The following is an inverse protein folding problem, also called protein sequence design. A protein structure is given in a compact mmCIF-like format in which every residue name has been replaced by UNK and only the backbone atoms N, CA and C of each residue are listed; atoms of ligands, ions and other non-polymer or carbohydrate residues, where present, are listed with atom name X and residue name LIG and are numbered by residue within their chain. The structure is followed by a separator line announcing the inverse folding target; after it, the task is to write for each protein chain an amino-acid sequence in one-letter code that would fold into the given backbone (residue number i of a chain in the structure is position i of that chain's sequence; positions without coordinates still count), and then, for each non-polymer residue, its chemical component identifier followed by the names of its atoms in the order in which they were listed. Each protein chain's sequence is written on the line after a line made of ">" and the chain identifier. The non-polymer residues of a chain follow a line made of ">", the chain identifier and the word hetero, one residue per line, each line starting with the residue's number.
data_IF_442143961338
#
_entry.id   IF_442143961338
#
_cell.length_a   1.000
_cell.length_b   1.000
_cell.length_c   1.000
_cell.angle_alpha   90.00
_cell.angle_beta   90.00
_cell.angle_gamma   90.00
#
_symmetry.space_group_name_H-M   'P 1'
#
loop_
_entity.id
_entity.type
_entity.pdbx_description
1 polymer ?
#
# COMPACT_ATOMS: atom_id res chain seq x y z
N UNK A 1 -50.50 68.49 -49.77
CA UNK A 1 -49.31 67.52 -49.45
C UNK A 1 -49.16 66.74 -48.49
N UNK A 2 -49.46 65.38 -48.58
CA UNK A 2 -49.37 64.00 -47.70
C UNK A 2 -48.22 63.58 -47.77
N UNK A 3 -47.92 63.07 -46.45
CA UNK A 3 -46.91 62.35 -45.81
C UNK A 3 -47.87 61.27 -45.51
N UNK A 4 -46.65 59.95 -46.21
CA UNK A 4 -47.45 58.97 -45.86
C UNK A 4 -46.09 58.15 -44.98
N UNK A 5 -46.66 57.92 -43.96
CA UNK A 5 -45.82 57.33 -43.08
C UNK A 5 -45.31 55.83 -42.89
N UNK A 6 -44.57 55.14 -43.83
CA UNK A 6 -44.46 53.76 -43.54
C UNK A 6 -43.88 52.88 -42.26
N UNK A 7 -44.47 52.11 -41.83
CA UNK A 7 -44.43 51.33 -40.80
C UNK A 7 -43.88 50.34 -41.32
N UNK A 8 -42.28 49.85 -40.66
CA UNK A 8 -41.28 48.76 -40.53
C UNK A 8 -40.98 47.88 -39.54
N UNK A 9 -42.30 46.88 -40.14
CA UNK A 9 -42.53 45.67 -39.27
C UNK A 9 -40.62 44.74 -38.81
N UNK A 10 -40.42 45.23 -37.66
CA UNK A 10 -39.18 44.48 -36.99
C UNK A 10 -39.46 43.21 -36.15
N UNK A 11 -39.32 42.05 -37.42
CA UNK A 11 -39.24 40.46 -36.46
C UNK A 11 -38.17 40.28 -35.77
N UNK A 12 -38.08 40.27 -34.50
CA UNK A 12 -37.42 39.93 -33.80
C UNK A 12 -36.96 38.41 -33.76
N UNK A 13 -36.27 38.22 -34.22
CA UNK A 13 -35.73 36.15 -33.68
C UNK A 13 -35.19 35.74 -32.31
N UNK A 14 -36.17 35.59 -32.05
CA UNK A 14 -35.77 34.97 -30.38
C UNK A 14 -34.96 34.03 -30.94
N UNK A 15 -33.74 34.02 -30.35
CA UNK A 15 -32.91 32.84 -30.30
C UNK A 15 -32.61 32.37 -28.86
N UNK A 16 -33.71 31.32 -28.67
CA UNK A 16 -33.46 30.17 -27.77
C UNK A 16 -32.20 29.70 -27.70
N UNK A 17 -31.03 30.49 -26.76
CA UNK A 17 -29.81 29.76 -26.21
C UNK A 17 -30.61 28.69 -25.40
N UNK A 18 -30.47 27.45 -25.78
CA UNK A 18 -30.28 26.53 -24.61
C UNK A 18 -29.16 26.74 -24.33
N UNK A 19 -29.45 27.44 -22.79
CA UNK A 19 -28.08 27.24 -21.71
C UNK A 19 -27.96 26.04 -20.98
N UNK A 20 -27.24 24.86 -22.04
CA UNK A 20 -26.70 23.64 -21.41
C UNK A 20 -26.42 23.77 -20.05
N UNK A 21 -26.85 23.51 -19.51
CA UNK A 21 -26.61 23.98 -17.55
C UNK A 21 -25.11 22.83 -17.43
N UNK A 22 -24.02 23.34 -17.07
CA UNK A 22 -23.11 22.99 -16.83
C UNK A 22 -23.19 22.66 -15.49
N UNK A 23 -23.30 21.32 -15.23
CA UNK A 23 -23.83 20.43 -14.50
C UNK A 23 -22.63 20.51 -13.50
N UNK A 24 -22.84 21.14 -12.07
CA UNK A 24 -21.66 21.07 -11.41
C UNK A 24 -20.78 20.28 -11.21
N UNK A 25 -19.45 20.23 -11.54
CA UNK A 25 -18.40 19.48 -11.52
C UNK A 25 -18.16 19.05 -9.84
N UNK A 26 -18.88 17.57 -10.06
CA UNK A 26 -17.87 16.61 -8.51
C UNK A 26 -17.09 16.39 -8.32
N UNK A 27 -16.15 16.54 -7.33
CA UNK A 27 -14.41 16.21 -7.20
C UNK A 27 -14.68 15.12 -5.78
N UNK A 28 -14.13 13.85 -6.24
CA UNK A 28 -14.07 13.01 -6.08
C UNK A 28 -12.23 13.00 -4.56
N UNK A 29 -12.50 13.18 -3.65
CA UNK A 29 -11.23 13.48 -3.02
C UNK A 29 -10.70 12.04 -2.92
N UNK A 30 -9.29 11.56 -3.01
CA UNK A 30 -8.61 11.01 -2.61
C UNK A 30 -7.43 10.65 -1.92
N UNK A 31 -7.26 10.39 -0.81
CA UNK A 31 -6.20 10.74 0.11
C UNK A 31 -5.47 9.37 -0.09
N UNK A 32 -4.12 9.09 -0.06
CA UNK A 32 -3.23 7.79 -0.38
C UNK A 32 -2.08 7.75 1.02
N UNK A 33 -2.06 6.99 2.04
CA UNK A 33 -0.94 6.79 2.39
C UNK A 33 -0.27 5.87 1.71
N UNK A 34 1.64 5.87 2.02
CA UNK A 34 2.60 4.84 0.87
C UNK A 34 3.10 6.15 -0.08
N UNK A 35 4.21 5.74 -0.97
CA UNK A 35 5.29 6.10 -1.42
C UNK A 35 3.96 7.20 -2.52
N UNK A 36 5.06 7.53 -3.66
CA UNK A 36 4.63 8.35 -4.31
C UNK A 36 3.84 7.17 -5.16
N UNK A 37 4.40 6.08 -5.63
CA UNK A 37 3.71 5.29 -6.68
C UNK A 37 2.04 4.80 -6.68
N UNK A 38 1.46 5.32 -5.26
CA UNK A 38 0.27 5.07 -5.11
C UNK A 38 -0.65 6.37 -5.33
N UNK A 39 -0.15 7.62 -5.18
CA UNK A 39 -0.54 8.97 -5.51
C UNK A 39 -0.74 8.57 -7.33
N UNK A 40 0.32 8.49 -7.53
CA UNK A 40 0.41 8.09 -9.23
C UNK A 40 -0.72 6.88 -9.77
N UNK A 41 -0.61 5.69 -9.03
CA UNK A 41 -1.27 4.80 -9.58
C UNK A 41 -2.79 5.55 -9.63
N UNK A 42 -2.97 6.40 -8.73
CA UNK A 42 -4.81 6.91 -8.76
C UNK A 42 -4.51 8.21 -9.53
N UNK A 43 -4.16 9.03 -9.99
CA UNK A 43 -3.77 10.28 -10.98
C UNK A 43 -3.64 9.73 -12.12
N UNK A 44 -2.58 8.93 -12.64
CA UNK A 44 -2.54 8.84 -13.85
C UNK A 44 -2.96 7.90 -14.48
N UNK A 45 -3.46 6.50 -13.91
CA UNK A 45 -4.22 5.85 -14.23
C UNK A 45 -5.69 5.31 -13.65
N UNK A 46 -6.11 5.52 -12.77
CA UNK A 46 -7.38 5.20 -12.00
C UNK A 46 -8.29 6.75 -12.56
N UNK A 47 -7.82 7.51 -12.31
CA UNK A 47 -8.60 9.03 -12.42
C UNK A 47 -9.04 8.96 -13.65
N UNK A 48 -8.20 8.94 -14.82
CA UNK A 48 -9.03 9.27 -16.60
C UNK A 48 -9.38 8.86 -17.32
N UNK A 49 -9.09 7.12 -16.76
CA UNK A 49 -10.32 6.21 -17.31
C UNK A 49 -11.51 5.96 -16.60
N UNK A 50 -11.67 6.57 -15.24
CA UNK A 50 -12.89 6.77 -14.47
C UNK A 50 -13.62 7.96 -14.55
N UNK A 51 -13.32 8.94 -14.95
CA UNK A 51 -14.08 10.71 -15.29
C UNK A 51 -14.30 10.29 -16.71
N UNK A 52 -13.48 9.64 -17.60
CA UNK A 52 -14.25 9.14 -18.80
C UNK A 52 -15.36 8.58 -18.86
N UNK A 53 -15.51 7.55 -17.71
CA UNK A 53 -16.78 6.74 -18.21
C UNK A 53 -17.88 7.32 -16.91
N UNK A 54 -17.47 8.78 -16.46
CA UNK A 54 -18.39 9.36 -15.46
C UNK A 54 -18.26 11.03 -16.29
N UNK A 55 -19.14 11.19 -16.77
CA UNK A 55 -19.05 12.67 -17.13
C UNK A 55 -19.55 13.55 -16.04
N UNK A 56 -18.87 14.70 -15.75
CA UNK A 56 -19.06 15.51 -14.53
C UNK A 56 -18.49 15.36 -13.28
N UNK A 57 -17.21 14.64 -13.44
CA UNK A 57 -17.23 13.83 -12.15
C UNK A 57 -15.39 14.26 -12.79
N UNK A 58 -14.46 14.61 -11.20
CA UNK A 58 -13.01 14.88 -11.48
C UNK A 58 -12.56 14.23 -10.41
N UNK A 59 -12.04 13.25 -10.53
CA UNK A 59 -10.93 12.44 -9.32
C UNK A 59 -9.46 13.38 -9.07
N UNK A 60 -9.56 13.54 -8.05
CA UNK A 60 -8.01 13.99 -7.30
C UNK A 60 -7.58 13.21 -5.84
N UNK A 61 -6.27 12.86 -6.09
CA UNK A 61 -5.61 11.75 -4.99
C UNK A 61 -4.67 12.72 -4.42
N UNK A 62 -4.01 12.81 -3.42
CA UNK A 62 -3.23 13.60 -2.58
C UNK A 62 -2.61 12.58 -1.59
N UNK A 63 -1.13 12.41 -1.42
CA UNK A 63 -0.50 11.92 -0.53
C UNK A 63 -0.28 12.15 0.60
N UNK A 64 0.26 11.41 1.81
CA UNK A 64 -0.10 11.40 3.37
C UNK A 64 1.82 11.02 3.47
N UNK A 65 1.94 10.29 2.83
CA UNK A 65 3.81 9.79 2.86
C UNK A 65 3.74 8.29 3.30
N UNK A 66 5.03 7.47 3.15
CA UNK A 66 5.41 6.49 3.55
C UNK A 66 4.87 6.27 4.50
N UNK A 67 4.64 4.67 4.81
CA UNK A 67 4.48 4.05 6.35
C UNK A 67 3.39 4.00 6.62
N UNK A 68 3.33 3.68 8.35
CA UNK A 68 2.09 3.75 8.93
C UNK A 68 2.06 5.47 9.28
N UNK A 69 3.06 6.12 9.58
CA UNK A 69 2.73 7.74 9.30
C UNK A 69 1.84 8.33 8.59
N UNK A 70 1.99 7.95 7.13
CA UNK A 70 0.90 8.19 6.11
C UNK A 70 0.11 7.46 6.68
N UNK A 71 -0.87 6.67 6.73
CA UNK A 71 -2.03 6.32 7.51
C UNK A 71 -2.37 6.84 9.04
N UNK A 72 -1.72 7.51 9.75
CA UNK A 72 -2.05 8.03 10.73
C UNK A 72 -2.25 8.94 10.40
N UNK A 73 -1.66 10.50 9.18
CA UNK A 73 -2.37 11.79 9.00
C UNK A 73 -3.41 11.32 9.01
N UNK A 74 -4.04 10.27 8.22
CA UNK A 74 -5.49 10.31 7.45
C UNK A 74 -6.05 10.06 9.02
N UNK A 75 -5.93 8.97 9.50
CA UNK A 75 -6.44 9.03 10.89
C UNK A 75 -6.75 10.17 11.70
N UNK A 76 -5.87 11.09 11.81
CA UNK A 76 -5.97 12.13 12.59
C UNK A 76 -6.68 13.12 12.09
N UNK A 77 -6.81 13.75 10.54
CA UNK A 77 -7.61 14.13 9.85
C UNK A 77 -9.13 13.79 9.87
N UNK A 78 -9.32 12.18 9.66
CA UNK A 78 -10.57 12.23 9.96
C UNK A 78 -11.17 12.34 11.67
N UNK A 79 -10.21 11.92 12.65
CA UNK A 79 -10.69 12.21 13.73
C UNK A 79 -10.86 13.32 14.19
N UNK A 80 -10.23 14.63 13.61
CA UNK A 80 -10.42 15.83 14.33
C UNK A 80 -11.59 16.62 13.73
N UNK A 81 -12.04 15.60 12.49
CA UNK A 81 -13.05 16.08 11.62
C UNK A 81 -14.31 15.34 12.26
N UNK A 82 -14.44 14.37 13.05
CA UNK A 82 -15.41 13.73 13.84
C UNK A 82 -15.26 14.35 15.07
N UNK A 83 -14.47 14.78 15.69
CA UNK A 83 -14.19 15.45 17.08
C UNK A 83 -15.27 17.11 17.19
N UNK A 84 -14.52 17.55 15.83
CA UNK A 84 -15.16 18.74 15.31
C UNK A 84 -16.54 18.72 14.95
N UNK A 85 -17.51 17.92 14.77
CA UNK A 85 -18.69 17.74 14.38
C UNK A 85 -19.25 17.62 12.97
N UNK A 86 -18.22 18.08 12.31
CA UNK A 86 -18.86 17.91 11.01
C UNK A 86 -19.53 17.34 10.29
N UNK A 87 -20.48 17.74 9.62
CA UNK A 87 -21.33 17.00 8.78
C UNK A 87 -21.23 15.94 7.52
N UNK A 88 -20.34 16.93 6.98
CA UNK A 88 -19.62 15.76 5.68
C UNK A 88 -18.17 15.86 6.11
N UNK A 89 -17.29 15.05 5.19
CA UNK A 89 -15.43 14.94 5.43
C UNK A 89 -15.32 15.36 3.99
N UNK A 90 -14.17 15.76 4.11
CA UNK A 90 -13.68 16.63 2.51
C UNK A 90 -12.58 15.09 1.98
N UNK A 91 -12.62 13.94 2.76
CA UNK A 91 -12.43 12.98 1.96
C UNK A 91 -13.16 12.06 1.53
N UNK A 92 -13.46 10.98 0.48
CA UNK A 92 -14.31 10.34 -0.05
C UNK A 92 -13.58 8.83 -0.16
N UNK A 93 -12.29 8.69 -0.44
CA UNK A 93 -11.88 7.55 -0.65
C UNK A 93 -10.37 7.89 -0.05
N UNK A 94 -10.36 6.98 1.03
CA UNK A 94 -8.92 6.93 1.53
C UNK A 94 -7.98 5.56 1.39
N UNK A 95 -6.89 5.63 1.24
CA UNK A 95 -5.62 4.31 0.55
C UNK A 95 -4.63 4.11 2.09
N UNK A 96 -4.92 3.12 2.98
CA UNK A 96 -4.50 2.50 4.03
C UNK A 96 -3.76 1.62 4.46
N UNK A 97 -2.91 1.69 5.48
CA UNK A 97 -2.50 0.09 5.27
C UNK A 97 -2.95 -0.85 7.00
N UNK A 98 -2.49 -1.61 6.99
CA UNK A 98 -3.77 -2.90 7.64
C UNK A 98 -3.65 -2.15 8.99
N UNK A 99 -2.69 -1.80 10.18
CA UNK A 99 -3.34 -0.99 10.98
C UNK A 99 -3.78 -0.21 11.13
N UNK A 100 -3.38 1.21 10.21
CA UNK A 100 -4.45 2.69 10.08
C UNK A 100 -5.88 1.58 10.32
N UNK A 101 -6.03 0.99 9.09
CA UNK A 101 -7.67 0.25 9.07
C UNK A 101 -7.95 0.05 9.78
N UNK A 102 -7.61 -0.96 10.93
CA UNK A 102 -8.09 -1.20 11.91
C UNK A 102 -8.29 -0.54 12.85
N UNK A 103 -7.41 0.34 13.36
CA UNK A 103 -7.50 1.60 14.10
C UNK A 103 -8.92 2.23 13.87
N UNK A 104 -9.30 2.95 12.24
CA UNK A 104 -10.37 4.02 11.66
C UNK A 104 -11.55 3.19 11.92
N UNK A 105 -12.03 1.32 11.96
CA UNK A 105 -12.32 0.49 11.76
C UNK A 105 -13.08 0.64 13.49
N UNK A 106 -12.60 0.57 14.73
CA UNK A 106 -12.58 0.44 16.25
C UNK A 106 -13.35 1.80 16.69
N UNK A 107 -12.66 3.07 15.67
CA UNK A 107 -13.27 4.37 16.23
C UNK A 107 -14.30 4.62 15.51
N UNK A 108 -14.65 4.01 14.46
CA UNK A 108 -15.92 4.31 14.18
C UNK A 108 -15.74 5.40 12.88
N UNK A 109 -14.32 5.84 12.43
CA UNK A 109 -14.11 6.71 11.19
C UNK A 109 -14.32 6.20 10.04
N UNK A 110 -14.72 5.24 9.17
CA UNK A 110 -14.98 4.68 8.21
C UNK A 110 -16.49 3.58 8.18
N UNK A 111 -17.65 3.47 7.16
CA UNK A 111 -18.43 3.20 6.94
C UNK A 111 -18.47 1.66 6.08
N UNK A 112 -18.95 0.83 6.39
CA UNK A 112 -19.25 -0.15 5.77
C UNK A 112 -19.54 -0.31 4.53
N UNK A 113 -19.02 -0.56 3.33
CA UNK A 113 -19.39 -0.67 2.30
C UNK A 113 -18.69 -1.89 0.78
N UNK A 114 -18.16 -2.80 1.41
CA UNK A 114 -17.47 -3.52 0.38
C UNK A 114 -18.41 -4.95 0.18
N UNK A 115 -19.27 -5.21 0.92
CA UNK A 115 -20.62 -6.35 0.96
C UNK A 115 -21.51 -5.41 0.09
N UNK A 116 -21.48 -4.32 -0.18
CA UNK A 116 -22.54 -3.80 -1.00
C UNK A 116 -21.99 -3.47 -2.75
N UNK A 117 -20.94 -3.72 -2.90
CA UNK A 117 -20.64 -3.45 -4.58
C UNK A 117 -20.04 -4.62 -5.16
N UNK A 118 -19.86 -4.90 -6.51
CA UNK A 118 -19.58 -6.35 -7.19
C UNK A 118 -18.08 -6.88 -6.63
N UNK A 119 -17.17 -6.00 -6.62
CA UNK A 119 -15.53 -6.45 -6.00
C UNK A 119 -15.41 -6.95 -5.24
N UNK A 120 -16.32 -6.72 -4.29
CA UNK A 120 -16.19 -7.22 -2.66
C UNK A 120 -16.59 -8.51 -2.82
N UNK A 121 -16.92 -9.22 -3.75
CA UNK A 121 -17.72 -10.52 -3.62
C UNK A 121 -16.29 -11.15 -4.55
N UNK A 122 -15.35 -10.54 -4.83
CA UNK A 122 -14.26 -11.22 -5.49
C UNK A 122 -13.11 -11.33 -4.47
N UNK A 123 -13.03 -11.53 -3.64
CA UNK A 123 -12.22 -10.91 -2.08
C UNK A 123 -12.77 -12.39 -1.38
N UNK A 124 -11.59 -13.33 -1.19
CA UNK A 124 -12.01 -14.47 0.15
C UNK A 124 -11.20 -14.41 1.05
N UNK A 125 -9.76 -13.87 0.76
CA UNK A 125 -8.82 -13.51 1.72
C UNK A 125 -9.22 -13.50 2.89
N UNK A 126 -8.16 -13.97 3.68
CA UNK A 126 -8.35 -13.40 5.34
C UNK A 126 -8.44 -12.15 5.63
N UNK A 127 -7.17 -11.59 5.09
CA UNK A 127 -7.08 -10.15 5.12
C UNK A 127 -7.52 -9.21 5.01
N UNK A 128 -9.18 -9.46 4.50
CA UNK A 128 -10.24 -8.29 3.77
C UNK A 128 -11.22 -8.56 4.97
N UNK A 129 -11.18 -9.71 5.83
CA UNK A 129 -11.61 -9.78 7.42
C UNK A 129 -11.37 -9.48 8.33
N UNK A 130 -9.62 -9.85 8.63
CA UNK A 130 -9.05 -9.37 9.78
C UNK A 130 -7.27 -8.68 9.00
N UNK A 131 -7.37 -7.36 9.78
CA UNK A 131 -6.39 -6.55 10.15
C UNK A 131 -5.78 -6.69 11.04
N UNK A 132 -4.41 -7.39 11.30
CA UNK A 132 -3.88 -7.45 12.58
C UNK A 132 -4.42 -7.88 13.76
N UNK A 133 -5.32 -8.72 13.96
CA UNK A 133 -6.42 -9.22 14.74
C UNK A 133 -7.21 -8.47 15.04
N UNK A 134 -7.61 -7.35 14.47
CA UNK A 134 -9.18 -6.47 14.26
C UNK A 134 -9.88 -6.73 13.12
N UNK A 135 -11.37 -7.30 13.21
CA UNK A 135 -12.40 -7.40 12.31
C UNK A 135 -12.43 -5.81 11.56
N UNK A 136 -12.32 -6.36 10.30
CA UNK A 136 -12.89 -4.81 9.04
C UNK A 136 -13.58 -5.47 8.46
N UNK A 137 -14.04 -6.86 8.51
CA UNK A 137 -14.91 -7.32 7.30
C UNK A 137 -16.14 -6.14 7.20
N UNK A 138 -16.49 -6.11 5.87
CA UNK A 138 -17.53 -5.17 4.88
C UNK A 138 -16.75 -3.81 4.90
N UNK A 139 -15.64 -3.41 5.56
CA UNK A 139 -15.25 -2.18 5.88
C UNK A 139 -14.45 -1.76 4.81
N UNK A 140 -13.33 -2.49 3.98
CA UNK A 140 -11.86 -2.43 3.67
C UNK A 140 -12.11 -3.49 2.02
N UNK A 141 -11.68 -3.41 0.94
CA UNK A 141 -11.06 -3.64 0.01
C UNK A 141 -9.38 -3.91 -0.22
N UNK A 142 -8.86 -4.50 -0.39
CA UNK A 142 -7.54 -4.65 -0.66
C UNK A 142 -7.01 -4.04 -2.11
N UNK A 143 -6.51 -3.07 -1.87
CA UNK A 143 -6.45 -2.38 -3.48
C UNK A 143 -5.10 -3.31 -4.48
N UNK A 144 -4.05 -3.83 -4.03
CA UNK A 144 -3.33 -4.74 -4.12
C UNK A 144 -2.57 -5.40 -2.74
N UNK A 145 -1.80 -6.50 -2.73
CA UNK A 145 -0.91 -6.82 -2.33
C UNK A 145 0.35 -6.67 -2.27
N UNK A 146 1.33 -7.01 -1.43
CA UNK A 146 2.91 -6.62 -1.82
C UNK A 146 3.41 -7.40 -0.66
N UNK A 147 4.96 -7.88 -0.74
CA UNK A 147 5.70 -8.64 -0.02
C UNK A 147 7.32 -7.62 0.22
N UNK A 148 7.71 -7.89 1.31
CA UNK A 148 9.16 -7.78 1.49
C UNK A 148 9.96 -8.93 1.14
N UNK A 149 11.30 -8.14 0.60
CA UNK A 149 11.87 -9.16 0.05
C UNK A 149 13.25 -9.08 0.19
N UNK A 150 14.56 -9.58 0.23
CA UNK A 150 15.96 -8.78 0.13
C UNK A 150 16.08 -8.98 -1.31
N UNK A 151 16.49 -7.83 -1.55
CA UNK A 151 17.23 -7.52 -3.32
C UNK A 151 18.06 -7.29 -2.52
N UNK A 152 19.12 -7.96 -3.98
CA UNK A 152 20.46 -8.37 -3.69
C UNK A 152 21.18 -8.24 -5.35
N UNK A 153 22.61 -7.41 -5.09
CA UNK A 153 22.96 -7.40 -6.58
C UNK A 153 24.14 -9.13 -6.50
N UNK A 154 23.82 -9.65 -7.59
CA UNK A 154 24.65 -10.87 -7.95
C UNK A 154 25.91 -10.50 -8.15
N UNK A 155 26.16 -9.45 -8.85
CA UNK A 155 27.39 -9.44 -8.95
C UNK A 155 28.71 -9.23 -7.41
N UNK A 156 27.68 -8.80 -6.21
CA UNK A 156 28.55 -8.34 -5.10
C UNK A 156 28.32 -9.77 -4.32
N UNK A 157 26.91 -10.46 -4.21
CA UNK A 157 26.25 -11.37 -3.75
C UNK A 157 26.26 -12.36 -4.46
N UNK A 158 27.19 -13.17 -4.57
CA UNK A 158 27.24 -14.42 -5.21
C UNK A 158 26.19 -15.72 -4.72
N UNK A 159 25.86 -15.29 -3.65
CA UNK A 159 24.95 -16.78 -2.79
C UNK A 159 24.74 -16.01 -1.66
N UNK A 160 23.00 -15.30 -1.93
CA UNK A 160 22.33 -14.47 -0.81
C UNK A 160 22.04 -15.22 -0.09
N UNK A 161 22.15 -15.12 1.49
CA UNK A 161 21.97 -15.56 2.86
C UNK A 161 20.42 -16.07 2.77
N UNK A 162 19.82 -17.28 3.02
CA UNK A 162 18.71 -18.34 2.84
C UNK A 162 17.57 -18.38 3.97
N UNK A 163 18.40 -17.60 5.48
CA UNK A 163 18.08 -17.20 6.49
C UNK A 163 18.60 -16.19 7.28
N UNK A 164 17.92 -15.60 8.60
CA UNK A 164 18.12 -14.81 9.14
C UNK A 164 19.86 -15.28 9.94
N UNK A 165 19.90 -16.17 9.96
CA UNK A 165 21.20 -16.70 10.75
C UNK A 165 22.40 -16.65 9.64
N UNK A 166 21.88 -16.86 8.66
CA UNK A 166 23.41 -16.79 7.43
C UNK A 166 23.64 -15.57 7.25
N UNK A 167 22.32 -14.62 7.29
CA UNK A 167 22.67 -12.87 7.38
C UNK A 167 23.29 -12.51 8.23
N UNK A 168 22.96 -13.17 9.13
CA UNK A 168 23.78 -12.30 10.83
C UNK A 168 25.71 -12.59 9.96
N UNK A 169 26.04 -13.90 9.53
CA UNK A 169 27.15 -14.49 9.80
C UNK A 169 27.73 -13.50 8.03
N UNK A 170 26.76 -13.35 7.28
CA UNK A 170 27.01 -12.88 6.20
C UNK A 170 27.58 -11.20 6.19
N UNK A 171 26.83 -10.61 6.91
CA UNK A 171 27.44 -8.94 7.21
C UNK A 171 28.81 -8.83 7.97
N UNK A 172 28.76 -9.97 9.13
CA UNK A 172 30.08 -9.65 9.61
C UNK A 172 31.12 -10.19 8.72
N UNK A 173 31.23 -10.56 7.86
CA UNK A 173 32.05 -11.02 6.70
C UNK A 173 32.38 -10.03 5.55
N UNK A 174 31.32 -9.48 5.49
CA UNK A 174 30.74 -7.90 4.27
C UNK A 174 29.99 -7.22 4.93
N UNK A 175 30.86 -6.22 6.22
CA UNK A 175 30.69 -5.03 6.89
C UNK A 175 30.27 -3.98 6.15
N UNK A 176 28.97 -3.13 5.89
CA UNK A 176 28.18 -1.79 5.58
C UNK A 176 27.95 -2.42 3.95
N UNK A 177 27.80 -3.49 3.60
CA UNK A 177 27.20 -4.15 2.62
C UNK A 177 25.60 -4.70 2.54
N UNK A 178 25.13 -4.58 3.60
CA UNK A 178 23.81 -4.70 4.15
C UNK A 178 22.98 -3.39 4.22
N UNK A 179 21.86 -3.32 3.85
CA UNK A 179 21.01 -1.72 4.29
C UNK A 179 19.74 -1.98 5.05
N UNK A 180 19.23 -1.49 5.51
CA UNK A 180 18.12 -1.27 5.82
C UNK A 180 17.29 0.44 6.79
N UNK A 181 16.01 0.16 6.74
CA UNK A 181 15.67 2.35 6.78
C UNK A 181 14.94 2.01 8.26
N UNK A 182 15.70 1.02 9.01
CA UNK A 182 14.70 1.00 10.17
C UNK A 182 13.16 1.01 10.43
N UNK A 183 13.06 1.57 11.81
CA UNK A 183 11.33 1.44 12.03
C UNK A 183 10.12 2.91 11.50
N UNK A 184 11.49 3.73 11.28
CA UNK A 184 10.88 5.27 10.83
C UNK A 184 11.08 5.43 9.35
N UNK A 185 11.77 4.62 8.34
CA UNK A 185 11.72 5.41 7.24
C UNK A 185 11.45 4.82 6.33
N UNK A 186 10.41 3.49 6.80
CA UNK A 186 9.21 2.63 5.80
C UNK A 186 8.75 1.52 6.28
N UNK A 187 7.79 0.83 5.42
CA UNK A 187 7.46 -0.22 6.05
C UNK A 187 8.35 -1.54 5.64
N UNK A 188 9.39 -1.35 4.57
CA UNK A 188 10.27 -2.66 4.51
C UNK A 188 11.42 -2.42 5.57
N UNK A 189 11.79 -1.28 6.46
CA UNK A 189 12.07 -2.13 7.75
C UNK A 189 11.72 -2.31 8.56
N UNK A 190 9.96 -2.08 9.23
CA UNK A 190 9.75 -2.65 10.14
C UNK A 190 9.09 -3.54 9.53
N UNK A 191 9.35 -4.29 8.41
CA UNK A 191 8.92 -5.83 8.33
C UNK A 191 10.32 -6.83 8.18
N UNK A 192 11.38 -5.92 7.95
CA UNK A 192 12.40 -6.70 8.27
C UNK A 192 12.66 -6.43 9.89
N UNK A 193 12.70 -5.77 10.95
CA UNK A 193 12.49 -5.90 12.06
C UNK A 193 11.78 -6.96 12.65
N UNK A 194 10.44 -6.88 11.99
CA UNK A 194 9.09 -7.84 12.36
C UNK A 194 9.73 -9.18 12.04
N UNK A 195 10.26 -9.52 10.82
CA UNK A 195 10.95 -10.87 10.28
C UNK A 195 12.46 -10.96 11.23
N UNK A 196 12.86 -9.84 11.62
CA UNK A 196 13.88 -10.59 12.78
C UNK A 196 13.90 -10.88 14.18
N UNK A 197 12.39 -10.76 14.35
CA UNK A 197 12.05 -11.11 15.65
C UNK A 197 11.29 -12.42 15.33
N UNK A 198 10.48 -12.47 14.49
CA UNK A 198 10.04 -13.14 13.99
C UNK A 198 11.11 -14.99 13.93
N UNK A 199 12.07 -14.77 13.63
CA UNK A 199 13.16 -15.90 13.39
C UNK A 199 13.87 -15.91 15.00
N UNK A 200 13.94 -14.99 15.46
CA UNK A 200 14.72 -14.89 16.44
C UNK A 200 14.34 -15.05 18.07
N UNK A 201 13.34 -14.47 18.11
CA UNK A 201 12.37 -14.25 19.70
C UNK A 201 11.74 -15.95 19.85
N UNK A 202 11.71 -17.37 19.20
CA UNK A 202 11.15 -18.48 19.64
C UNK A 202 9.47 -18.03 19.70
N UNK A 203 9.13 -17.41 19.22
CA UNK A 203 7.31 -17.01 19.30
C UNK A 203 6.78 -17.05 17.56
N UNK A 204 7.42 -17.45 16.86
CA UNK A 204 7.17 -16.71 15.52
C UNK A 204 5.57 -16.91 15.11
N UNK A 205 5.08 -18.18 15.11
CA UNK A 205 3.85 -18.43 15.19
C UNK A 205 2.47 -17.14 16.06
N UNK A 206 3.46 -17.23 17.15
CA UNK A 206 2.34 -16.29 18.32
C UNK A 206 2.09 -15.12 17.98
N UNK A 207 3.40 -14.41 17.50
CA UNK A 207 3.00 -13.35 16.81
C UNK A 207 1.87 -13.11 15.68
N UNK A 208 1.37 -13.88 15.50
CA UNK A 208 0.55 -13.47 13.79
C UNK A 208 -0.73 -14.23 14.55
N UNK A 209 -0.59 -15.39 15.18
CA UNK A 209 -1.84 -15.92 15.41
C UNK A 209 -2.16 -15.98 17.11
N UNK A 210 -2.93 -15.02 17.57
CA UNK A 210 -3.44 -14.48 18.76
C UNK A 210 -3.99 -15.87 19.66
N UNK A 211 -4.10 -15.41 20.69
CA UNK A 211 -4.14 -14.42 22.01
C UNK A 211 -2.75 -13.19 21.87
N UNK A 212 -2.93 -12.28 21.89
CA UNK A 212 -1.65 -11.14 22.43
C UNK A 212 -1.45 -11.84 24.05
N UNK A 213 -0.19 -12.07 24.30
CA UNK A 213 0.78 -12.38 25.79
C UNK A 213 1.66 -11.85 25.65
N UNK A 214 1.38 -10.55 26.64
CA UNK A 214 2.47 -9.71 27.70
C UNK A 214 4.10 -10.41 27.60
N UNK A 215 3.40 -11.33 28.37
CA UNK A 215 4.74 -12.04 28.76
C UNK A 215 6.06 -12.47 27.58
N UNK A 216 5.53 -12.68 26.37
CA UNK A 216 6.09 -12.60 25.05
C UNK A 216 7.22 -11.51 25.12
N UNK A 217 6.93 -10.01 25.36
CA UNK A 217 8.34 -8.98 25.44
C UNK A 217 9.28 -8.92 25.77
N UNK A 218 9.53 -10.24 27.10
CA UNK A 218 11.13 -10.40 27.02
C UNK A 218 11.81 -10.94 25.54
N UNK A 219 11.21 -12.11 25.23
CA UNK A 219 11.77 -12.90 24.01
C UNK A 219 11.82 -11.90 22.93
N UNK A 220 11.01 -10.96 22.21
CA UNK A 220 11.13 -9.57 21.78
C UNK A 220 12.02 -8.84 21.74
N UNK A 221 12.19 -8.42 23.20
CA UNK A 221 13.30 -7.91 23.80
C UNK A 221 14.79 -8.43 23.29
N UNK A 222 14.77 -9.33 23.79
CA UNK A 222 15.71 -10.22 23.95
C UNK A 222 16.21 -10.61 22.15
N UNK A 223 15.10 -10.64 21.51
CA UNK A 223 15.93 -10.79 19.91
C UNK A 223 16.42 -9.02 19.40
N UNK A 224 15.86 -7.75 20.07
CA UNK A 224 16.06 -6.93 20.03
C UNK A 224 17.73 -6.46 20.49
N UNK A 225 17.76 -7.03 21.68
CA UNK A 225 19.36 -7.28 21.89
C UNK A 225 20.02 -7.33 20.68
N UNK A 226 20.46 -9.04 19.78
CA UNK A 226 20.99 -9.48 19.04
C UNK A 226 20.74 -8.44 17.62
N UNK A 227 19.41 -7.75 17.12
CA UNK A 227 19.29 -6.87 16.19
C UNK A 227 20.39 -5.66 16.70
N UNK A 228 20.62 -5.03 17.70
CA UNK A 228 21.22 -3.66 17.80
C UNK A 228 22.63 -4.26 18.03
N UNK A 229 22.86 -5.64 17.93
CA UNK A 229 24.41 -5.76 17.73
C UNK A 229 24.59 -6.36 16.27
N UNK A 230 23.72 -6.72 15.39
CA UNK A 230 23.77 -6.92 13.95
C UNK A 230 23.93 -5.52 12.93
N UNK A 231 23.52 -4.33 13.68
CA UNK A 231 23.64 -2.83 13.38
C UNK A 231 24.96 -2.40 13.21
N UNK A 232 25.75 -3.09 13.83
CA UNK A 232 27.31 -2.35 14.12
C UNK A 232 27.86 -2.62 12.58
N UNK A 233 27.40 -3.67 12.12
CA UNK A 233 27.64 -4.22 10.52
C UNK A 233 27.01 -3.58 9.38
N UNK A 234 25.62 -3.01 9.86
CA UNK A 234 24.85 -2.48 8.49
C UNK A 234 24.71 -1.07 8.27
N UNK A 235 24.27 -0.85 6.76
CA UNK A 235 23.80 0.68 6.89
C UNK A 235 22.13 1.11 6.78
N UNK A 236 22.26 2.42 7.90
CA UNK A 236 20.81 2.69 8.04
C UNK A 236 20.62 3.43 6.57
N UNK A 237 19.60 3.01 5.82
CA UNK A 237 19.12 3.56 4.67
C UNK A 237 17.55 4.77 4.42
N UNK A 238 17.72 5.90 4.11
CA UNK A 238 17.05 7.35 3.90
C UNK A 238 15.48 6.54 3.40
N UNK A 239 15.03 5.55 4.05
CA UNK A 239 13.79 4.88 3.47
C UNK A 239 13.67 4.05 2.35
N UNK A 240 12.55 3.47 2.26
CA UNK A 240 12.30 2.43 0.89
C UNK A 240 12.59 3.23 -0.33
N UNK A 241 12.67 4.58 -0.65
CA UNK A 241 13.55 4.36 -2.13
C UNK A 241 14.62 5.11 -1.58
N UNK A 242 14.92 5.29 -0.97
CA UNK A 242 16.78 5.07 -0.44
C UNK A 242 17.36 4.02 -0.27
N UNK A 243 16.56 2.88 0.23
CA UNK A 243 17.58 1.50 0.31
C UNK A 243 17.41 1.18 -0.97
N UNK A 244 16.82 1.03 -2.41
CA UNK A 244 16.39 1.07 -3.71
C UNK A 244 17.80 1.52 -4.54
N UNK A 245 17.60 3.06 -4.03
CA UNK A 245 18.57 3.68 -4.81
C UNK A 245 19.93 3.35 -4.42
N UNK A 246 20.37 3.20 -2.90
CA UNK A 246 21.62 2.52 -2.62
C UNK A 246 21.94 1.30 -3.08
N UNK A 247 20.74 0.44 -3.73
CA UNK A 247 21.57 -0.83 -4.01
C UNK A 247 21.74 -0.42 -5.84
N UNK A 248 20.94 -0.06 -6.20
CA UNK A 248 21.23 0.66 -7.80
C UNK A 248 22.48 0.97 -7.98
N UNK A 249 22.82 2.32 -6.85
CA UNK A 249 24.59 2.31 -7.11
C UNK A 249 25.68 1.72 -6.82
N UNK A 250 25.08 0.69 -5.99
CA UNK A 250 26.39 -0.36 -5.26
C UNK A 250 26.66 -0.12 -3.82
N UNK A 251 26.65 0.95 -3.35
CA UNK A 251 26.63 1.65 -2.08
C UNK A 251 26.35 0.37 -1.06
N UNK A 252 25.23 -0.26 -1.22
CA UNK A 252 24.96 -1.11 -0.84
C UNK A 252 24.79 -2.88 -1.49
N UNK A 253 25.24 -3.93 -1.02
CA UNK A 253 24.73 -5.02 -1.97
C UNK A 253 23.70 -5.77 -1.43
N UNK A 254 22.83 -5.56 -0.63
CA UNK A 254 21.56 -6.19 -0.43
C UNK A 254 21.19 -5.72 0.51
N UNK A 255 19.57 -5.76 0.62
CA UNK A 255 18.45 -5.01 1.64
C UNK A 255 16.98 -5.54 1.57
N UNK A 256 16.56 -4.84 2.68
CA UNK A 256 14.64 -5.31 2.49
C UNK A 256 14.33 -4.26 1.83
N UNK A 257 13.47 -4.54 0.52
CA UNK A 257 12.29 -3.85 -0.18
C UNK A 257 11.16 -4.54 -0.17
N UNK A 258 10.08 -3.30 -0.68
CA UNK A 258 8.61 -3.93 -1.18
C UNK A 258 9.16 -4.32 -2.52
N UNK A 259 8.54 -5.42 -3.29
CA UNK A 259 8.50 -6.10 -4.08
C UNK A 259 8.15 -5.32 -5.41
N UNK A 260 6.46 -4.94 -4.88
CA UNK A 260 5.92 -4.05 -5.75
C UNK A 260 6.67 -2.90 -6.19
N UNK A 261 7.79 -1.71 -5.23
CA UNK A 261 8.36 -0.88 -5.54
C UNK A 261 9.55 -1.32 -6.38
N UNK A 262 10.25 -2.62 -6.09
CA UNK A 262 11.38 -3.26 -7.17
C UNK A 262 11.03 -3.26 -8.40
N UNK A 263 10.41 -3.98 -8.82
CA UNK A 263 9.25 -4.59 -10.20
C UNK A 263 9.47 -3.19 -10.64
N UNK A 264 8.59 -2.05 -10.32
CA UNK A 264 7.90 -0.56 -10.81
C UNK A 264 9.56 0.14 -11.03
N UNK A 265 10.28 0.13 -10.24
CA UNK A 265 11.56 0.63 -10.89
C UNK A 265 12.44 -0.04 -11.19
N UNK A 266 12.53 -1.72 -12.00
CA UNK A 266 13.04 -2.25 -13.11
C UNK A 266 12.25 -1.66 -14.36
N UNK A 267 10.93 -1.48 -14.26
CA UNK A 267 10.18 -1.03 -15.26
C UNK A 267 10.17 0.29 -15.99
N UNK A 268 10.73 0.95 -14.89
CA UNK A 268 10.95 2.26 -15.30
C UNK A 268 12.37 2.62 -15.65
N UNK A 269 13.69 1.62 -15.14
CA UNK A 269 14.54 1.90 -15.87
C UNK A 269 15.55 2.41 -14.57
N UNK A 270 15.10 2.42 -13.56
CA UNK A 270 15.61 3.18 -12.80
C UNK A 270 16.51 2.30 -11.43
N UNK A 271 15.98 0.71 -11.51
CA UNK A 271 16.99 -0.52 -11.08
C UNK A 271 17.73 -0.78 -11.98
N UNK A 272 18.34 -1.58 -11.96
CA UNK A 272 19.79 -2.29 -12.92
C UNK A 272 18.62 -3.94 -13.07
N UNK A 273 18.18 -4.47 -14.25
CA UNK A 273 17.77 -5.37 -14.28
C UNK A 273 18.16 -6.55 -13.43
N UNK A 274 19.91 -6.60 -13.43
CA UNK A 274 20.49 -7.65 -12.56
C UNK A 274 20.15 -7.81 -11.38
N UNK A 275 19.61 -7.22 -10.70
CA UNK A 275 19.50 -7.49 -9.27
C UNK A 275 18.41 -8.02 -8.55
N UNK A 276 18.49 -9.13 -8.06
CA UNK A 276 17.39 -10.15 -7.77
C UNK A 276 17.06 -9.99 -6.55
N UNK A 277 16.05 -11.21 -6.23
CA UNK A 277 15.07 -10.52 -4.99
C UNK A 277 14.87 -12.19 -4.31
N UNK A 278 15.22 -12.08 -3.04
CA UNK A 278 15.29 -13.85 -2.15
C UNK A 278 14.31 -13.55 -1.37
N UNK A 279 13.74 -14.03 -0.52
CA UNK A 279 12.88 -14.39 0.32
C UNK A 279 13.14 -15.39 1.40
N UNK A 280 13.97 -15.13 2.61
CA UNK A 280 14.92 -16.07 3.52
C UNK A 280 13.48 -16.57 4.91
N UNK A 281 14.45 -17.39 5.12
CA UNK A 281 13.39 -18.68 6.26
C UNK A 281 13.94 -17.66 7.27
N UNK A 282 12.70 -17.72 8.30
CA UNK A 282 11.38 -18.61 8.49
C UNK A 282 10.25 -17.45 7.13
N UNK A 283 10.96 -16.32 6.95
CA UNK A 283 9.83 -15.86 5.67
C UNK A 283 9.92 -13.77 6.11
N UNK A 284 9.41 -12.99 5.62
CA UNK A 284 9.15 -11.63 5.66
C UNK A 284 7.30 -11.25 5.44
N UNK A 285 7.53 -9.95 6.11
CA UNK A 285 6.22 -9.63 6.22
C UNK A 285 5.74 -9.47 4.48
N UNK A 286 4.87 -9.49 4.54
CA UNK A 286 3.65 -9.04 3.50
C UNK A 286 2.33 -8.02 3.96
N UNK A 287 2.05 -6.91 3.35
CA UNK A 287 0.51 -6.82 3.29
C UNK A 287 -0.40 -6.18 1.97
N UNK A 288 -1.49 -5.99 2.35
CA UNK A 288 -2.22 -5.79 1.28
C UNK A 288 -2.21 -3.69 1.71
N UNK A 289 -2.70 -2.80 0.71
CA UNK A 289 -2.98 -1.78 1.09
C UNK A 289 -4.14 -1.63 0.94
N UNK A 290 -5.42 -1.32 1.35
CA UNK A 290 -6.96 -1.50 1.65
C UNK A 290 -7.29 0.37 1.30
N UNK A 291 -8.39 -0.10 -0.04
CA UNK A 291 -9.07 0.82 0.16
C UNK A 291 -10.03 1.47 0.87
N UNK A 292 -10.58 2.17 1.87
CA UNK A 292 -11.57 2.60 2.96
C UNK A 292 -12.46 3.93 2.42
N UNK A 293 -13.69 3.90 3.05
CA UNK A 293 -14.30 5.01 2.77
C UNK A 293 -14.92 5.61 4.40
N UNK A 294 -14.19 6.95 4.52
CA UNK A 294 -14.79 7.43 5.85
C UNK A 294 -16.46 7.45 5.88
N UNK A 295 -16.66 7.71 6.83
CA UNK A 295 -18.02 7.35 7.43
C UNK A 295 -18.92 8.64 7.55
N UNK A 296 -18.24 9.92 6.94
CA UNK A 296 -18.95 10.89 6.49
C UNK A 296 -18.52 11.40 5.32
N UNK A 297 -18.02 10.42 4.06
CA UNK A 297 -17.75 11.06 3.02
C UNK A 297 -18.61 11.78 2.30
N UNK A 298 -18.45 13.10 1.68
CA UNK A 298 -19.58 13.75 0.80
C UNK A 298 -20.11 12.79 -0.11
N UNK A 299 -19.08 12.20 -0.91
CA UNK A 299 -19.53 11.52 -2.05
C UNK A 299 -19.61 10.02 -1.91
N UNK A 300 -20.14 9.68 -0.88
CA UNK A 300 -19.87 8.36 -0.59
C UNK A 300 -20.50 7.17 -1.64
N UNK A 301 -21.39 7.41 -2.37
CA UNK A 301 -22.36 6.76 -3.58
C UNK A 301 -21.03 6.94 -4.86
N UNK A 302 -20.54 7.86 -4.72
CA UNK A 302 -19.77 7.82 -6.30
C UNK A 302 -18.08 7.40 -5.70
N UNK A 303 -17.55 7.54 -4.57
CA UNK A 303 -16.69 6.17 -3.54
C UNK A 303 -16.58 4.79 -3.95
N UNK A 304 -18.01 4.12 -3.47
CA UNK A 304 -18.60 2.51 -3.92
C UNK A 304 -18.32 2.57 -5.13
N UNK A 305 -18.83 3.16 -6.41
CA UNK A 305 -18.40 3.20 -7.78
C UNK A 305 -16.95 3.24 -8.13
N UNK A 306 -16.01 4.43 -7.39
CA UNK A 306 -14.95 4.02 -8.02
C UNK A 306 -14.04 3.08 -7.77
N UNK A 307 -14.14 2.67 -6.11
CA UNK A 307 -13.42 1.83 -5.76
C UNK A 307 -14.46 0.49 -6.43
N UNK A 308 -15.20 -0.01 -6.73
CA UNK A 308 -15.88 -0.88 -7.35
C UNK A 308 -15.16 -1.27 -9.34
N UNK A 309 -15.15 0.18 -10.03
CA UNK A 309 -14.62 0.07 -11.07
C UNK A 309 -12.71 -0.22 -10.42
N UNK A 310 -12.15 0.13 -9.89
CA UNK A 310 -10.61 0.30 -9.21
C UNK A 310 -10.32 -1.30 -9.05
N UNK A 311 -10.93 -2.00 -8.38
CA UNK A 311 -10.98 -3.41 -8.28
C UNK A 311 -11.79 -4.20 -9.20
N UNK A 312 -12.61 -4.17 -10.02
CA UNK A 312 -12.91 -5.41 -11.43
C UNK A 312 -11.51 -6.05 -11.73
N UNK A 313 -11.88 -6.87 -11.99
CA UNK A 313 -10.56 -8.08 -12.40
C UNK A 313 -10.14 -7.39 -13.83
N UNK A 314 -10.41 -6.48 -14.76
CA UNK A 314 -10.12 -5.97 -15.64
C UNK A 314 -8.64 -4.74 -15.76
N UNK A 315 -9.02 -3.93 -14.73
CA UNK A 315 -8.79 -2.55 -14.22
C UNK A 315 -7.56 -3.27 -13.52
N UNK A 316 -7.77 -4.14 -12.19
CA UNK A 316 -6.65 -5.02 -11.40
C UNK A 316 -5.25 -5.61 -12.37
N UNK A 317 -5.55 -6.44 -13.72
CA UNK A 317 -5.61 -6.85 -14.58
C UNK A 317 -4.48 -5.90 -15.60
N UNK A 318 -4.90 -4.77 -16.17
CA UNK A 318 -3.95 -3.70 -16.88
C UNK A 318 -3.29 -2.21 -15.63
N UNK A 319 -4.30 -2.59 -15.48
CA UNK A 319 -3.10 -1.26 -13.59
C UNK A 319 -2.33 -2.41 -12.75
N UNK A 320 -2.84 -2.96 -11.81
CA UNK A 320 -2.08 -3.31 -10.96
C UNK A 320 -0.83 -4.21 -11.05
N UNK A 321 -1.35 -5.50 -11.96
CA UNK A 321 -0.58 -6.10 -12.82
C UNK A 321 0.37 -5.99 -13.68
N UNK A 322 0.16 -5.35 -15.01
CA UNK A 322 0.83 -5.13 -15.96
C UNK A 322 1.57 -3.54 -15.92
N UNK A 323 1.01 -2.44 -15.19
CA UNK A 323 1.21 -1.34 -15.40
C UNK A 323 2.43 -0.82 -14.02
N UNK A 324 2.35 -1.39 -12.74
CA UNK A 324 2.74 -1.34 -11.71
C UNK A 324 3.22 -2.52 -11.29
N UNK A 325 3.08 -3.28 -11.61
CA UNK A 325 3.87 -5.38 -11.36
C UNK A 325 3.65 -5.23 -9.72
N UNK A 326 2.27 -5.06 -9.40
CA UNK A 326 2.21 -5.84 -7.87
C UNK A 326 0.68 -6.63 -8.28
N UNK A 327 1.10 -7.28 -6.28
CA UNK A 327 0.16 -8.58 -6.62
C UNK A 327 -1.54 -8.00 -6.56
N UNK A 328 -2.27 -8.63 -7.27
CA UNK A 328 -3.42 -8.15 -7.42
C UNK A 328 -4.29 -7.87 -5.82
N UNK A 329 -5.04 -6.79 -5.59
CA UNK A 329 -6.25 -6.57 -4.30
C UNK A 329 -6.79 -7.93 -4.51
N UNK A 330 -7.75 -8.08 -5.48
CA UNK A 330 -8.82 -9.37 -5.42
C UNK A 330 -8.47 -10.47 -5.55
N UNK A 331 -8.94 -11.66 -5.49
CA UNK A 331 -8.50 -13.00 -5.50
C UNK A 331 -7.64 -13.50 -7.36
N UNK A 332 -6.59 -14.13 -6.86
CA UNK A 332 -5.49 -14.24 -8.63
C UNK A 332 -6.36 -14.82 -9.69
N UNK A 333 -7.21 -15.60 -9.53
CA UNK A 333 -8.19 -16.44 -10.24
C UNK A 333 -8.99 -15.60 -11.34
N UNK A 334 -9.69 -14.04 -10.77
CA UNK A 334 -10.21 -13.28 -11.22
C UNK A 334 -9.02 -12.31 -12.27
N UNK A 335 -8.02 -12.16 -12.05
CA UNK A 335 -7.14 -11.29 -13.03
C UNK A 335 -6.60 -12.01 -13.73
N UNK A 336 -6.00 -13.60 -13.11
CA UNK A 336 -4.82 -14.18 -14.02
C UNK A 336 -5.82 -14.47 -15.37
N UNK A 337 -6.85 -14.86 -15.59
CA UNK A 337 -7.97 -15.13 -16.40
C UNK A 337 -7.82 -13.81 -17.57
N UNK A 338 -7.78 -12.61 -17.19
CA UNK A 338 -7.61 -11.35 -18.05
C UNK A 338 -5.73 -11.25 -18.37
N UNK A 339 -5.11 -12.00 -18.19
CA UNK A 339 -3.67 -11.97 -18.55
C UNK A 339 -3.34 -13.08 -19.25
N UNK A 340 -2.21 -12.61 -20.19
CA UNK A 340 -1.25 -13.82 -20.91
C UNK A 340 -0.74 -14.61 -19.97
N UNK A 341 -0.52 -15.82 -19.96
CA UNK A 341 0.25 -16.50 -19.05
C UNK A 341 2.19 -15.65 -18.34
N UNK A 342 2.40 -15.57 -19.31
CA UNK A 342 3.73 -14.61 -19.44
C UNK A 342 3.64 -13.19 -18.98
N UNK A 343 2.64 -12.61 -19.20
CA UNK A 343 1.97 -11.20 -17.65
C UNK A 343 1.89 -11.95 -16.56
N UNK A 344 1.48 -12.92 -16.47
CA UNK A 344 1.00 -13.56 -14.89
C UNK A 344 2.21 -13.93 -14.25
N UNK A 345 3.34 -14.51 -14.86
CA UNK A 345 4.68 -14.93 -14.96
C UNK A 345 5.61 -14.40 -14.37
N UNK A 346 5.39 -12.78 -15.10
CA UNK A 346 6.46 -11.45 -14.94
C UNK A 346 6.54 -10.99 -13.15
N UNK A 347 5.15 -11.30 -12.17
CA UNK A 347 5.14 -11.59 -11.16
C UNK A 347 5.95 -11.89 -10.19
N UNK A 348 6.58 -13.24 -10.67
CA UNK A 348 6.80 -14.34 -9.59
C UNK A 348 8.29 -14.69 -10.48
N UNK A 349 9.02 -14.12 -10.93
CA UNK A 349 10.61 -13.97 -11.67
C UNK A 349 11.31 -14.39 -10.81
N UNK A 350 11.70 -14.00 -9.39
CA UNK A 350 12.68 -13.99 -8.32
C UNK A 350 12.17 -14.60 -7.29
N UNK A 351 10.94 -14.29 -7.25
CA UNK A 351 10.27 -15.49 -5.71
C UNK A 351 8.91 -16.15 -6.39
N UNK A 352 9.05 -17.09 -6.81
CA UNK A 352 7.73 -18.02 -7.09
C UNK A 352 7.04 -18.08 -5.91
N UNK A 353 5.53 -18.81 -6.44
CA UNK A 353 4.47 -19.02 -6.25
C UNK A 353 4.52 -19.86 -4.95
N UNK A 354 5.11 -20.71 -4.96
CA UNK A 354 5.93 -21.70 -3.94
C UNK A 354 6.54 -21.19 -2.63
N UNK A 355 7.40 -20.43 -2.85
CA UNK A 355 8.47 -19.53 -2.19
C UNK A 355 7.15 -18.73 -1.45
N UNK A 356 6.75 -17.24 -2.17
CA UNK A 356 5.68 -16.95 -1.78
C UNK A 356 5.01 -17.19 -0.42
N UNK A 357 4.05 -18.69 -1.15
CA UNK A 357 3.53 -19.35 0.04
C UNK A 357 4.18 -19.92 1.43
N UNK A 358 5.19 -20.30 1.01
CA UNK A 358 6.00 -20.96 2.70
C UNK A 358 6.97 -19.94 3.25
N UNK A 359 7.07 -18.82 2.80
CA UNK A 359 7.91 -17.51 3.69
C UNK A 359 7.46 -15.80 3.14
N UNK A 360 6.14 -15.63 2.73
CA UNK A 360 5.23 -15.16 2.44
C UNK A 360 4.65 -15.00 4.33
N UNK A 361 4.76 -14.05 5.07
CA UNK A 361 4.17 -14.06 6.59
C UNK A 361 3.45 -12.88 6.36
N UNK A 362 2.27 -12.80 7.30
CA UNK A 362 1.66 -11.54 7.74
C UNK A 362 1.97 -10.80 8.73
N UNK A 363 2.40 -9.82 8.62
CA UNK A 363 2.90 -8.77 9.86
C UNK A 363 1.77 -9.07 11.22
N UNK A 364 2.99 -8.88 12.47
CA UNK A 364 2.18 -9.61 13.60
C UNK A 364 1.13 -8.83 13.98
N UNK A 365 0.61 -9.43 14.92
CA UNK A 365 -0.81 -8.81 15.81
C UNK A 365 -0.59 -7.55 15.94
N UNK A 366 -1.42 -6.70 16.20
CA UNK A 366 -1.12 -5.18 16.37
C UNK A 366 -0.55 -4.85 18.02
N UNK A 367 -1.07 -5.70 18.63
CA UNK A 367 0.00 -5.26 20.11
C UNK A 367 1.17 -6.00 20.18
N UNK A 368 1.50 -6.81 19.55
CA UNK A 368 2.90 -7.35 19.50
C UNK A 368 3.51 -6.44 18.49
N UNK A 369 2.82 -6.33 17.26
CA UNK A 369 3.91 -4.92 16.58
C UNK A 369 3.57 -3.58 17.33
N UNK A 370 3.08 -3.54 18.17
CA UNK A 370 3.55 -2.36 19.11
C UNK A 370 4.57 -2.65 20.08
N UNK A 371 4.87 -3.56 20.27
CA UNK A 371 5.36 -3.77 21.27
C UNK A 371 7.02 -4.29 20.47
N UNK A 372 7.10 -4.26 19.59
CA UNK A 372 8.14 -4.66 18.50
C UNK A 372 8.94 -3.01 18.19
N UNK A 373 8.15 -1.96 17.83
CA UNK A 373 8.09 -0.86 17.42
C UNK A 373 8.88 0.02 18.51
N UNK A 374 8.12 -0.02 19.94
CA UNK A 374 8.65 0.57 20.72
C UNK A 374 9.90 0.14 21.50
N UNK A 375 9.94 -1.52 21.58
CA UNK A 375 10.91 -1.90 21.86
C UNK A 375 12.63 -2.06 20.80
N UNK A 376 12.18 -1.77 19.63
CA UNK A 376 13.00 -0.93 18.74
C UNK A 376 13.42 0.49 18.88
N UNK A 377 12.65 1.27 19.87
CA UNK A 377 13.34 2.29 20.13
C UNK A 377 13.99 2.56 21.31
N UNK A 378 13.38 1.77 22.46
CA UNK A 378 13.80 1.52 23.53
C UNK A 378 15.14 0.63 23.60
N UNK A 379 15.32 -0.33 22.72
CA UNK A 379 16.61 -1.30 22.66
C UNK A 379 17.83 -1.17 21.66
N UNK A 380 17.10 -0.97 20.64
CA UNK A 380 18.15 -0.34 19.55
C UNK A 380 18.76 0.91 19.44
N UNK A 381 17.59 1.77 19.66
CA UNK A 381 18.51 2.96 19.03
C UNK A 381 18.89 3.75 20.47
N UNK A 382 19.09 3.47 21.29
CA UNK A 382 19.41 3.57 22.72
C UNK A 382 21.05 2.94 22.74
#
# INVERSE_FOLDING_TARGET
>A
MKLRLTFAAAVFAASLFAAGGAGAQTTLNVITAGDQNMVDYVNNYLAPKFEAMNPGVKVRAVGTGPGDSGSQKIYEKLSAQQKAGTATWDVDVAVVHQRGAATMVNEKLLMPYSNDIAAGKLVSRDTAKNALGANVDGYVLPMFHSQIAFAYNPDLVKSPPKSYAELAEWVKKNPKQFGYNGVKGGMSGVGFVMGWVGANAGIGDKLEKGPYDPAQKAAIDKSLVSLKDFNQYVVMTPGNAGTLDMLNRGEIAMGPVWVDMFYTWQADGKMSPKVKLELPSPGLPGQPMYYVIPSKAANAALAKKFIDFAESPQVQADGIVKQFNWYPGIDPQHVQAKLSPAEWNKLFTDIPPSDLAKYGRPFPLSDYFTDIVEGYERVVLK
#
